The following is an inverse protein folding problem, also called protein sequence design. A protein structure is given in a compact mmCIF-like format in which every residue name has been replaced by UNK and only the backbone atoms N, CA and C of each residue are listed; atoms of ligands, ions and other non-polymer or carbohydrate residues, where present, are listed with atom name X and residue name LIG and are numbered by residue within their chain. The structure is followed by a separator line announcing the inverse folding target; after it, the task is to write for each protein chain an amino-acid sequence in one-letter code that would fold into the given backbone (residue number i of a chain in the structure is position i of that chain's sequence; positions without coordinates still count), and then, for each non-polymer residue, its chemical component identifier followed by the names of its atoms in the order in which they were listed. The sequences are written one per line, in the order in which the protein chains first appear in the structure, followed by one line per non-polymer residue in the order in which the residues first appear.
data_IF_956128255268
#
_entry.id   IF_956128255268
#
_cell.length_a   1.000
_cell.length_b   1.000
_cell.length_c   1.000
_cell.angle_alpha   90.00
_cell.angle_beta   90.00
_cell.angle_gamma   90.00
#
_symmetry.space_group_name_H-M   'P 1'
#
loop_
_entity.id
_entity.type
_entity.pdbx_description
1 polymer ?
#
# COMPACT_ATOMS: atom_id res chain seq x y z
N UNK A 1 -23.95 25.55 11.64
CA UNK A 1 -23.17 25.64 11.55
C UNK A 1 -22.01 25.22 12.07
N UNK A 2 -21.10 23.99 11.19
CA UNK A 2 -19.74 23.45 12.17
C UNK A 2 -18.57 24.68 12.40
N UNK A 3 -18.66 25.05 13.54
CA UNK A 3 -17.69 26.22 13.87
C UNK A 3 -16.06 25.35 13.86
N UNK A 4 -15.66 25.72 12.67
CA UNK A 4 -14.35 25.15 12.88
C UNK A 4 -13.59 26.95 13.06
N UNK A 5 -13.05 27.06 14.27
CA UNK A 5 -12.15 28.56 14.68
C UNK A 5 -11.07 28.82 13.38
N UNK A 6 -11.50 28.92 12.40
CA UNK A 6 -10.43 29.24 11.04
C UNK A 6 -9.50 27.64 11.06
N UNK A 7 -9.80 26.87 11.61
CA UNK A 7 -9.35 25.51 11.60
C UNK A 7 -9.50 24.94 10.64
N UNK A 8 -7.98 23.78 9.97
CA UNK A 8 -8.05 22.99 8.60
C UNK A 8 -8.71 21.58 9.43
N UNK A 9 -10.00 20.71 8.72
CA UNK A 9 -10.73 19.81 9.31
C UNK A 9 -9.45 18.74 9.02
N UNK A 10 -9.42 17.98 9.75
CA UNK A 10 -8.60 16.74 9.88
C UNK A 10 -8.47 15.55 8.51
N UNK A 11 -9.42 15.59 7.97
CA UNK A 11 -9.56 15.07 7.10
C UNK A 11 -8.87 15.74 5.61
N UNK A 12 -9.64 17.19 5.65
CA UNK A 12 -8.31 17.84 4.66
C UNK A 12 -7.01 18.03 4.74
N UNK A 13 -6.51 18.29 6.42
CA UNK A 13 -4.66 17.79 6.78
C UNK A 13 -4.36 16.85 6.10
N UNK A 14 -5.23 15.42 5.91
CA UNK A 14 -4.86 13.98 5.50
C UNK A 14 -4.55 14.24 4.70
N UNK A 15 -5.43 14.39 3.76
CA UNK A 15 -5.74 14.39 2.07
C UNK A 15 -4.38 15.34 1.65
N UNK A 16 -4.38 16.53 2.22
CA UNK A 16 -3.02 17.63 1.72
C UNK A 16 -1.81 16.98 1.79
N UNK A 17 -1.99 16.02 3.05
CA UNK A 17 -0.53 15.23 3.39
C UNK A 17 0.06 14.06 2.25
N UNK A 18 -1.36 13.30 2.13
CA UNK A 18 -1.46 12.33 1.42
C UNK A 18 -1.14 12.68 -0.20
N UNK A 19 -1.43 13.81 -0.61
CA UNK A 19 -1.45 13.88 -1.90
C UNK A 19 0.14 13.96 -2.53
N UNK A 20 0.93 14.63 -0.94
CA UNK A 20 2.44 15.13 -1.86
C UNK A 20 3.66 13.86 -1.84
N UNK A 21 2.88 13.23 -0.79
CA UNK A 21 3.61 11.69 -0.73
C UNK A 21 3.72 11.13 -2.03
N UNK A 22 4.52 9.72 -2.88
CA UNK A 22 4.70 9.07 -3.44
C UNK A 22 5.36 7.94 -3.10
N UNK A 23 4.30 6.76 -3.16
CA UNK A 23 5.06 5.80 -2.39
C UNK A 23 6.49 5.56 -2.94
N UNK A 24 7.27 4.51 -2.38
CA UNK A 24 8.15 4.24 -2.66
C UNK A 24 8.60 3.20 -3.69
N UNK A 25 9.34 3.01 -4.77
CA UNK A 25 9.23 2.31 -5.63
C UNK A 25 10.72 0.95 -5.75
N UNK A 26 11.42 1.45 -5.12
CA UNK A 26 12.45 0.26 -4.54
C UNK A 26 12.16 -0.93 -4.13
N UNK A 27 12.47 -2.33 -4.73
CA UNK A 27 12.06 -2.92 -4.02
C UNK A 27 13.22 -4.21 -3.53
N UNK A 28 13.42 -5.13 -3.16
CA UNK A 28 14.11 -5.95 -2.62
C UNK A 28 13.01 -7.43 -3.11
N UNK A 29 14.35 -8.71 -3.40
CA UNK A 29 13.77 -9.65 -2.58
C UNK A 29 13.92 -10.69 -1.83
N UNK A 30 13.36 -11.60 -1.10
CA UNK A 30 13.51 -12.07 0.22
C UNK A 30 12.62 -13.10 0.36
N UNK A 31 13.46 -13.91 1.00
CA UNK A 31 12.41 -15.30 1.13
C UNK A 31 11.24 -15.34 2.27
N UNK A 32 10.23 -16.21 1.99
CA UNK A 32 9.16 -15.79 2.40
C UNK A 32 8.84 -15.75 4.08
N UNK A 33 9.68 -16.15 4.47
CA UNK A 33 9.58 -16.09 5.93
C UNK A 33 10.59 -14.53 6.54
N UNK A 34 10.96 -13.69 5.92
CA UNK A 34 11.02 -12.30 6.23
C UNK A 34 10.03 -11.45 5.47
N UNK A 35 8.99 -11.92 4.98
CA UNK A 35 7.95 -11.26 4.29
C UNK A 35 6.71 -10.67 4.74
N UNK A 36 6.72 -11.19 6.00
CA UNK A 36 5.78 -10.48 6.99
C UNK A 36 5.38 -9.09 7.55
N UNK A 37 4.58 -8.54 7.04
CA UNK A 37 4.50 -7.15 7.52
C UNK A 37 4.96 -6.59 6.00
N UNK A 38 5.67 -7.25 5.04
CA UNK A 38 6.42 -5.91 4.12
C UNK A 38 4.99 -5.80 2.66
N UNK A 39 5.21 -5.19 2.35
CA UNK A 39 4.59 -4.79 1.03
C UNK A 39 4.83 -5.47 -0.80
N UNK A 40 4.05 -6.22 -1.13
CA UNK A 40 4.46 -6.47 -2.18
C UNK A 40 4.54 -5.77 -3.41
N UNK A 41 6.30 -5.64 -4.05
CA UNK A 41 6.42 -4.71 -5.17
C UNK A 41 5.62 -5.08 -6.65
N UNK A 42 5.39 -5.78 -7.05
CA UNK A 42 4.57 -6.76 -7.96
C UNK A 42 3.47 -7.89 -7.73
N UNK A 43 2.15 -7.97 -8.77
CA UNK A 43 1.96 -8.98 -8.60
C UNK A 43 2.23 -10.30 -8.17
N UNK A 44 1.96 -11.33 -7.64
CA UNK A 44 2.11 -12.70 -7.33
C UNK A 44 1.03 -13.21 -8.64
N UNK A 45 1.92 -14.00 -9.34
CA UNK A 45 0.95 -14.94 -10.67
C UNK A 45 1.71 -16.70 -10.03
N UNK A 46 0.48 -17.04 -10.30
CA UNK A 46 1.05 -18.85 -10.38
C UNK A 46 1.69 -19.38 -11.07
N UNK A 47 2.51 -19.97 -11.24
CA UNK A 47 3.51 -20.28 -12.18
C UNK A 47 2.98 -21.63 -12.89
N UNK A 48 1.86 -22.31 -12.22
CA UNK A 48 1.33 -23.34 -13.19
C UNK A 48 -0.31 -22.91 -12.81
N UNK A 49 -0.68 -23.53 -14.35
CA UNK A 49 -1.90 -23.49 -13.73
C UNK A 49 -2.67 -25.10 -13.47
N UNK A 50 -3.55 -24.90 -12.60
CA UNK A 50 -4.03 -26.32 -11.34
C UNK A 50 -4.79 -26.94 -12.69
N UNK A 51 -3.68 -28.04 -13.05
CA UNK A 51 -4.23 -29.16 -13.13
C UNK A 51 -2.61 -30.49 -13.01
N UNK A 52 -3.77 -30.46 -11.68
CA UNK A 52 -2.88 -31.64 -10.77
C UNK A 52 -4.00 -32.75 -10.46
N UNK A 53 -4.34 -33.26 -12.13
CA UNK A 53 -5.60 -34.61 -11.97
C UNK A 53 -4.23 -35.91 -13.16
N UNK A 54 -3.86 -36.36 -12.60
CA UNK A 54 -3.41 -37.35 -13.24
C UNK A 54 -3.83 -38.87 -12.49
#
# INVERSE_FOLDING_TARGET
MEFTAGLMPLETALTQMLSRITPLTAFETLPLVHCFGRILANDVVSPAGRSGIR
#
